data_IF_261664185109
#
_entry.id   IF_261664185109
#
_cell.length_a   1.000
_cell.length_b   1.000
_cell.length_c   1.000
_cell.angle_alpha   90.00
_cell.angle_beta   90.00
_cell.angle_gamma   90.00
#
_symmetry.space_group_name_H-M   'P 1'
#
loop_
_entity.id
_entity.type
_entity.pdbx_description
1 polymer ?
#
# COMPACT_ATOMS: atom_id res chain seq x y z
N UNK A 1 10.40 -13.98 9.36
CA UNK A 1 10.26 -13.73 7.57
C UNK A 1 9.16 -15.43 7.86
N UNK A 2 8.08 -14.77 6.75
CA UNK A 2 6.79 -15.83 6.63
C UNK A 2 7.01 -16.30 5.15
N UNK A 3 7.40 -17.73 5.30
CA UNK A 3 8.12 -18.36 3.82
C UNK A 3 7.05 -18.24 2.37
N UNK A 4 6.02 -17.59 2.73
CA UNK A 4 5.09 -17.18 1.37
C UNK A 4 5.89 -16.53 0.60
N UNK A 5 6.67 -15.34 0.82
CA UNK A 5 7.75 -14.45 -0.10
C UNK A 5 8.39 -15.32 -1.03
N UNK A 6 8.94 -16.93 -0.77
CA UNK A 6 10.12 -17.12 -1.16
C UNK A 6 9.36 -18.08 -1.99
N UNK A 7 8.25 -18.83 -2.37
CA UNK A 7 7.24 -19.59 -3.33
C UNK A 7 7.09 -18.84 -4.51
N UNK A 8 6.54 -17.47 -4.44
CA UNK A 8 6.72 -16.56 -5.40
C UNK A 8 7.75 -16.28 -6.57
N UNK A 9 9.16 -16.70 -6.26
CA UNK A 9 9.97 -16.55 -6.94
C UNK A 9 10.12 -17.57 -8.03
N UNK A 10 9.31 -18.87 -7.96
CA UNK A 10 9.09 -19.72 -9.37
C UNK A 10 8.62 -19.57 -10.15
N UNK A 11 7.91 -18.37 -10.55
CA UNK A 11 7.01 -17.89 -11.72
C UNK A 11 7.34 -16.67 -12.70
N UNK A 12 8.02 -16.33 -12.34
CA UNK A 12 8.57 -14.76 -13.14
C UNK A 12 9.71 -14.45 -13.15
N UNK A 13 10.37 -14.63 -14.24
CA UNK A 13 12.19 -14.40 -14.25
C UNK A 13 12.47 -12.97 -14.93
N UNK A 14 11.10 -12.36 -14.78
CA UNK A 14 11.45 -10.90 -14.96
C UNK A 14 11.35 -9.44 -14.11
N UNK A 15 10.69 -9.62 -12.83
CA UNK A 15 10.24 -8.64 -12.35
C UNK A 15 10.92 -8.66 -10.64
N UNK A 16 12.19 -8.84 -10.96
CA UNK A 16 13.20 -8.70 -9.64
C UNK A 16 13.06 -7.50 -8.46
N UNK A 17 12.37 -6.07 -8.97
CA UNK A 17 11.98 -5.42 -8.21
C UNK A 17 10.95 -5.07 -7.01
N UNK A 18 9.88 -5.57 -8.11
CA UNK A 18 8.44 -6.14 -7.66
C UNK A 18 8.28 -6.70 -6.51
N UNK A 19 9.44 -8.14 -6.32
CA UNK A 19 8.98 -8.65 -6.04
C UNK A 19 10.22 -8.74 -4.49
N UNK A 20 10.62 -8.67 -4.27
CA UNK A 20 11.52 -7.62 -3.13
C UNK A 20 10.47 -7.00 -2.46
N UNK A 21 9.70 -5.94 -2.65
CA UNK A 21 9.13 -5.08 -1.84
C UNK A 21 7.52 -6.09 -1.51
N UNK A 22 7.23 -6.97 -2.41
CA UNK A 22 5.74 -7.67 -2.59
C UNK A 22 6.21 -8.37 -1.14
N UNK A 23 7.54 -9.48 -1.15
CA UNK A 23 7.79 -10.32 0.45
C UNK A 23 7.93 -9.32 1.27
N UNK A 24 8.47 -8.17 1.40
CA UNK A 24 8.61 -7.42 2.99
C UNK A 24 7.58 -6.92 3.26
N UNK A 25 6.13 -6.74 2.92
CA UNK A 25 5.11 -6.61 2.72
C UNK A 25 4.05 -7.08 3.04
N UNK A 26 4.21 -8.52 3.49
CA UNK A 26 3.21 -9.74 2.58
C UNK A 26 2.90 -9.77 4.37
N UNK A 27 1.35 -9.68 4.12
CA UNK A 27 0.39 -9.71 5.50
C UNK A 27 0.24 -9.15 6.02
N UNK A 28 0.68 -7.67 5.80
CA UNK A 28 0.60 -6.43 6.27
C UNK A 28 0.05 -5.25 5.16
N UNK A 29 0.26 -5.37 4.01
CA UNK A 29 0.08 -4.48 2.78
C UNK A 29 -0.25 -4.71 1.62
N UNK A 30 -1.54 -4.77 0.40
CA UNK A 30 -1.52 -5.25 -0.67
C UNK A 30 -0.45 -4.06 -1.30
N UNK A 31 -0.38 -4.51 -2.60
CA UNK A 31 0.98 -3.70 -3.37
C UNK A 31 -0.15 -4.35 -4.95
N UNK A 32 -0.02 -2.81 -5.48
CA UNK A 32 -0.20 -3.33 -6.97
C UNK A 32 0.71 -2.14 -8.03
N UNK A 33 0.84 -2.25 -8.91
CA UNK A 33 1.41 -1.77 -10.48
C UNK A 33 0.97 -0.98 -10.88
N UNK A 34 0.42 0.11 -11.66
CA UNK A 34 0.00 0.35 -12.60
C UNK A 34 0.74 1.09 -13.06
N UNK A 35 0.08 0.75 -14.61
CA UNK A 35 1.02 1.78 -16.29
C UNK A 35 0.51 2.67 -15.96
N UNK A 36 0.61 3.96 -15.71
CA UNK A 36 -0.13 5.35 -16.16
C UNK A 36 0.02 5.68 -17.70
N UNK A 37 0.91 5.33 -18.53
CA UNK A 37 0.95 5.36 -20.04
C UNK A 37 -0.69 4.76 -20.61
N UNK A 38 -0.87 3.45 -20.19
CA UNK A 38 -2.00 2.54 -20.76
C UNK A 38 -3.32 3.28 -19.77
N UNK A 39 -3.27 4.30 -18.47
CA UNK A 39 -4.12 4.19 -17.67
C UNK A 39 -4.15 5.19 -16.85
N UNK A 40 -3.92 6.69 -17.90
CA UNK A 40 -4.21 7.80 -17.96
C UNK A 40 -4.81 8.71 -16.58
N UNK A 41 -6.15 8.32 -16.99
CA UNK A 41 -7.22 8.69 -16.36
C UNK A 41 -7.61 8.41 -14.80
N UNK A 42 -6.78 7.02 -14.48
CA UNK A 42 -6.87 6.81 -13.15
C UNK A 42 -5.18 7.23 -12.91
N UNK A 43 -4.26 8.14 -13.40
CA UNK A 43 -3.07 8.44 -12.72
C UNK A 43 -3.22 9.67 -12.36
N UNK A 44 -4.18 10.60 -13.78
CA UNK A 44 -4.53 11.68 -13.31
C UNK A 44 -5.58 11.98 -12.24
N UNK A 45 -6.76 11.12 -12.01
CA UNK A 45 -7.44 11.15 -10.54
C UNK A 45 -6.59 10.80 -8.98
N UNK A 46 -5.54 10.62 -9.02
CA UNK A 46 -4.64 10.43 -8.56
C UNK A 46 -3.55 11.11 -8.00
N UNK A 47 -3.84 12.28 -9.00
CA UNK A 47 -3.10 13.41 -8.94
C UNK A 47 -1.42 12.81 -9.12
N UNK A 48 -0.82 12.37 -10.02
CA UNK A 48 0.52 11.79 -10.27
C UNK A 48 1.37 12.85 -10.88
N UNK A 49 2.02 13.14 -11.11
CA UNK A 49 2.77 14.09 -11.51
C UNK A 49 4.14 13.96 -12.12
N UNK A 50 5.03 12.75 -11.76
CA UNK A 50 6.39 11.92 -12.20
C UNK A 50 5.87 10.94 -11.85
N UNK A 51 6.70 10.11 -11.96
CA UNK A 51 7.20 8.65 -11.98
C UNK A 51 8.79 8.46 -11.86
N UNK A 52 8.48 7.14 -11.08
CA UNK A 52 7.72 6.52 -10.03
C UNK A 52 7.27 7.34 -8.99
N UNK A 53 5.84 7.03 -8.71
CA UNK A 53 5.32 7.50 -7.78
C UNK A 53 4.50 6.32 -6.75
N UNK A 54 4.82 6.65 -5.41
CA UNK A 54 4.06 5.51 -4.25
C UNK A 54 3.02 6.01 -3.83
N UNK A 55 2.16 6.11 -3.53
CA UNK A 55 0.50 6.57 -2.92
C UNK A 55 0.40 4.69 -1.47
N UNK A 56 -0.11 5.37 -0.50
CA UNK A 56 -0.82 4.81 0.66
C UNK A 56 -1.91 4.76 0.51
N UNK A 57 -2.97 3.58 0.58
CA UNK A 57 -4.38 3.77 0.49
C UNK A 57 -4.97 2.78 1.74
N UNK A 58 -5.03 3.86 2.66
CA UNK A 58 -5.46 3.10 4.11
C UNK A 58 -6.57 2.12 3.87
N UNK A 59 -7.08 1.87 3.15
CA UNK A 59 -8.17 0.58 2.98
C UNK A 59 -9.67 1.44 3.48
N UNK A 60 -10.90 0.93 3.37
CA UNK A 60 -11.84 0.83 4.20
C UNK A 60 -12.73 -0.52 4.43
N UNK A 61 -12.70 -0.70 5.70
CA UNK A 61 -13.33 -1.87 6.14
C UNK A 61 -14.80 -1.54 6.23
N UNK A 62 -15.13 -0.44 6.32
CA UNK A 62 -17.03 0.15 6.53
C UNK A 62 -17.68 0.68 5.54
N UNK A 63 -17.41 -0.13 4.28
CA UNK A 63 -18.04 0.61 3.10
C UNK A 63 -18.13 1.84 2.96
N UNK A 64 -17.31 2.62 3.10
CA UNK A 64 -16.65 3.85 2.94
C UNK A 64 -16.01 3.67 1.36
N UNK A 65 -16.32 4.53 0.44
CA UNK A 65 -15.31 4.89 -0.45
C UNK A 65 -13.83 5.10 -0.22
N UNK A 66 -12.72 4.09 -0.61
CA UNK A 66 -11.27 4.53 -0.57
C UNK A 66 -11.45 6.06 -1.31
N UNK A 67 -10.42 6.98 -0.67
CA UNK A 67 -10.12 8.05 -1.21
C UNK A 67 -9.14 7.77 -2.68
N UNK A 68 -9.22 8.75 -3.85
CA UNK A 68 -8.45 8.87 -4.57
C UNK A 68 -7.06 8.84 -4.79
N UNK A 69 -7.07 10.78 -4.00
CA UNK A 69 -5.67 10.93 -3.32
C UNK A 69 -4.87 10.05 -3.38
N UNK A 70 -5.41 9.29 -2.11
CA UNK A 70 -4.28 8.43 -0.87
C UNK A 70 -2.80 9.73 -0.49
N UNK A 71 -2.10 8.89 0.54
CA UNK A 71 -1.25 9.60 1.17
C UNK A 71 0.20 9.14 0.24
N UNK A 72 0.82 10.31 -0.44
CA UNK A 72 2.07 10.67 -1.58
C UNK A 72 3.15 10.25 0.07
N UNK A 73 4.30 8.86 -0.56
CA UNK A 73 5.57 8.52 0.05
C UNK A 73 6.31 9.34 -0.99
N UNK A 74 7.07 10.40 -0.20
CA UNK A 74 8.02 11.01 -1.09
C UNK A 74 9.33 10.12 -0.73
N UNK A 75 9.27 9.39 -0.18
CA UNK A 75 11.09 8.20 0.11
C UNK A 75 10.61 6.85 -0.39
N UNK A 76 11.65 6.44 -1.71
CA UNK A 76 11.36 5.37 -2.59
C UNK A 76 11.89 4.10 -2.02
N UNK A 77 12.51 4.29 -0.89
CA UNK A 77 13.35 3.84 0.00
C UNK A 77 12.59 2.42 0.65
N UNK A 78 13.18 1.12 0.27
CA UNK A 78 12.67 0.07 0.71
C UNK A 78 12.01 -0.19 2.34
N UNK A 79 13.55 0.05 3.36
CA UNK A 79 13.02 0.50 4.11
C UNK A 79 12.01 1.48 5.05
N UNK A 80 12.19 2.61 4.20
CA UNK A 80 11.08 3.66 4.57
C UNK A 80 9.91 3.27 4.26
N UNK A 81 9.00 2.64 3.03
CA UNK A 81 7.71 2.08 2.73
C UNK A 81 7.64 1.42 3.73
N UNK A 82 8.27 0.52 4.14
CA UNK A 82 7.65 -0.92 5.28
C UNK A 82 7.81 0.06 6.16
N UNK A 83 8.34 0.79 7.00
CA UNK A 83 8.22 1.32 8.39
C UNK A 83 7.41 2.59 8.42
N UNK A 84 6.90 3.20 6.94
CA UNK A 84 5.70 4.04 6.71
C UNK A 84 4.45 3.35 7.06
N UNK A 85 4.09 1.98 6.20
CA UNK A 85 3.07 1.15 6.43
C UNK A 85 2.98 0.32 7.66
N UNK A 86 4.24 0.22 8.19
CA UNK A 86 3.88 -0.70 9.71
C UNK A 86 3.56 0.74 10.85
N UNK A 87 3.92 2.43 10.59
CA UNK A 87 3.59 2.92 11.62
C UNK A 87 1.69 3.17 11.18
N UNK A 88 1.33 3.20 10.46
CA UNK A 88 0.49 3.55 10.16
C UNK A 88 -0.50 2.73 10.12
N UNK A 89 -0.58 1.47 10.24
CA UNK A 89 -1.18 0.49 10.99
C UNK A 89 -1.62 0.67 12.38
N UNK A 90 -0.44 1.04 13.14
CA UNK A 90 -0.95 1.43 14.49
C UNK A 90 -1.57 2.29 15.16
N UNK A 91 -1.43 3.45 14.20
CA UNK A 91 -2.83 4.16 13.68
C UNK A 91 -3.94 4.11 13.71
N UNK A 92 -3.55 3.16 12.79
CA UNK A 92 -5.37 2.61 12.61
C UNK A 92 -6.15 1.53 13.49
N UNK A 93 -5.30 0.72 14.51
CA UNK A 93 -5.87 0.07 15.08
C UNK A 93 -6.08 0.89 16.34
N UNK A 94 -5.94 2.24 16.79
CA UNK A 94 -6.36 2.87 17.58
C UNK A 94 -7.25 3.12 17.63
N UNK A 95 -7.84 3.59 16.04
CA UNK A 95 -9.61 3.95 16.12
C UNK A 95 -10.40 3.18 15.72
N UNK A 96 -10.14 1.83 16.16
CA UNK A 96 -10.97 0.17 16.01
C UNK A 96 -11.53 0.64 17.82
N UNK A 97 -10.65 1.05 19.03
CA UNK A 97 -11.11 0.84 20.13
C UNK A 97 -11.73 1.85 20.58
N UNK A 98 -12.50 2.97 20.03
CA UNK A 98 -13.41 4.45 20.14
C UNK A 98 -14.64 4.09 19.79
N UNK A 99 -15.10 2.94 18.63
CA UNK A 99 -16.50 3.13 18.82
C UNK A 99 -17.41 1.84 19.62
N UNK A 100 -17.03 1.40 20.52
CA UNK A 100 -17.89 0.94 21.91
C UNK A 100 -17.96 1.73 22.87
N UNK A 101 -17.40 2.99 22.89
CA UNK A 101 -18.38 3.71 24.39
C UNK A 101 -19.21 4.91 24.07
N UNK A 102 -19.90 5.14 23.51
CA UNK A 102 -21.14 6.31 23.51
C UNK A 102 -22.62 5.48 22.92
N UNK A 103 -22.98 4.81 23.97
CA UNK A 103 -24.25 4.52 24.70
C UNK A 103 -24.40 5.03 25.87
N UNK A 104 -25.41 6.10 26.05
CA UNK A 104 -26.15 6.88 27.20
C UNK A 104 -26.57 5.70 28.29
#
# INVERSE_FOLDING_TARGET
>A
MSDSCVQKSKYESHKSHTLFYACRLDGKANLGKINCDNHRQICERASIRAYPTVKYYKGSNDSKRQDFLGDEIGNLDADFIVNYINNQQKEQQQTSNVHHTTEL
#
